data_IF_206134731956
#
_entry.id   IF_206134731956
#
_cell.length_a   1.000
_cell.length_b   1.000
_cell.length_c   1.000
_cell.angle_alpha   90.00
_cell.angle_beta   90.00
_cell.angle_gamma   90.00
#
_symmetry.space_group_name_H-M   'P 1'
#
loop_
_entity.id
_entity.type
_entity.pdbx_description
1 polymer ?
#
# COMPACT_ATOMS: atom_id res chain seq x y z
N UNK A 1 75.22 -130.21 -21.07
CA UNK A 1 74.85 -130.45 -19.92
C UNK A 1 74.84 -128.90 -18.94
N UNK A 2 74.14 -128.68 -18.04
CA UNK A 2 74.19 -127.81 -17.14
C UNK A 2 74.30 -126.50 -17.27
N UNK A 3 72.95 -126.01 -16.88
CA UNK A 3 72.68 -125.28 -15.76
C UNK A 3 73.68 -123.16 -15.51
N UNK A 4 73.66 -123.04 -15.33
CA UNK A 4 73.90 -121.62 -15.04
C UNK A 4 72.60 -120.69 -14.56
N UNK A 5 72.44 -120.46 -13.39
CA UNK A 5 71.80 -119.51 -12.53
C UNK A 5 71.61 -118.08 -13.14
N UNK A 6 70.28 -117.27 -13.10
CA UNK A 6 69.95 -115.91 -13.47
C UNK A 6 69.33 -115.30 -12.13
N UNK A 7 71.10 -115.09 -11.33
CA UNK A 7 70.80 -113.97 -10.30
C UNK A 7 71.18 -112.58 -10.37
N UNK A 8 71.70 -112.07 -12.09
CA UNK A 8 71.97 -110.74 -11.79
C UNK A 8 70.61 -110.11 -12.56
N UNK A 9 69.70 -110.32 -12.79
CA UNK A 9 68.20 -109.47 -13.61
C UNK A 9 68.03 -109.09 -12.68
N UNK A 10 67.65 -109.98 -11.33
CA UNK A 10 66.61 -109.52 -9.91
C UNK A 10 67.48 -107.99 -9.63
N UNK A 11 68.99 -107.95 -9.45
CA UNK A 11 69.72 -107.05 -8.78
C UNK A 11 69.65 -105.99 -9.23
N UNK A 12 69.50 -106.24 -10.79
CA UNK A 12 69.46 -104.97 -11.81
C UNK A 12 68.06 -104.33 -11.33
N UNK A 13 66.83 -105.51 -11.57
CA UNK A 13 65.60 -104.69 -11.40
C UNK A 13 65.48 -104.16 -10.01
N UNK A 14 65.89 -104.20 -8.95
CA UNK A 14 65.94 -103.78 -7.74
C UNK A 14 66.75 -101.94 -7.79
N UNK A 15 67.93 -101.91 -8.39
CA UNK A 15 68.73 -101.40 -8.73
C UNK A 15 67.71 -99.78 -9.47
N UNK A 16 67.46 -100.75 -9.98
CA UNK A 16 66.51 -99.53 -11.35
C UNK A 16 65.43 -99.09 -10.51
N UNK A 17 64.45 -99.78 -9.72
CA UNK A 17 63.50 -99.09 -9.05
C UNK A 17 63.63 -98.57 -7.82
N UNK A 18 65.09 -98.71 -7.34
CA UNK A 18 65.46 -97.56 -6.03
C UNK A 18 65.81 -96.56 -7.18
N UNK A 19 66.57 -96.12 -8.14
CA UNK A 19 66.74 -95.05 -8.63
C UNK A 19 65.73 -94.23 -9.33
N UNK A 20 64.35 -95.00 -9.62
CA UNK A 20 63.55 -94.18 -9.73
C UNK A 20 62.92 -93.46 -8.93
N UNK A 21 62.68 -94.33 -7.72
CA UNK A 21 62.01 -93.98 -6.16
C UNK A 21 62.69 -92.50 -5.98
N UNK A 22 64.29 -92.67 -6.24
CA UNK A 22 64.98 -91.35 -5.80
C UNK A 22 64.85 -90.27 -6.48
N UNK A 23 64.49 -90.28 -7.65
CA UNK A 23 64.37 -89.38 -8.82
C UNK A 23 62.83 -88.47 -8.72
N UNK A 24 61.72 -89.62 -8.36
CA UNK A 24 60.79 -88.74 -7.53
C UNK A 24 60.50 -87.91 -6.54
N UNK A 25 61.16 -88.62 -5.35
CA UNK A 25 61.44 -87.67 -4.18
C UNK A 25 61.80 -86.49 -4.23
N UNK A 26 62.58 -86.09 -5.43
CA UNK A 26 63.31 -85.26 -5.50
C UNK A 26 62.44 -84.17 -6.18
N UNK A 27 62.13 -84.30 -7.22
CA UNK A 27 60.68 -83.38 -7.68
C UNK A 27 59.71 -83.07 -6.56
N UNK A 28 58.94 -84.06 -5.85
CA UNK A 28 58.29 -83.43 -4.82
C UNK A 28 59.00 -82.54 -3.84
N UNK A 29 60.08 -82.62 -3.34
CA UNK A 29 60.69 -81.57 -2.31
C UNK A 29 60.91 -80.52 -3.24
N UNK A 30 61.07 -80.23 -4.64
CA UNK A 30 61.09 -79.06 -5.50
C UNK A 30 60.18 -78.39 -5.68
N UNK A 31 59.22 -79.10 -6.09
CA UNK A 31 57.76 -78.62 -6.30
C UNK A 31 56.93 -77.76 -4.52
N UNK A 32 57.29 -78.27 -3.53
CA UNK A 32 57.00 -77.92 -2.22
C UNK A 32 57.55 -76.51 -1.61
N UNK A 33 58.80 -76.74 -1.98
CA UNK A 33 59.46 -75.33 -1.90
C UNK A 33 59.49 -74.17 -2.76
N UNK A 34 58.63 -74.50 -4.33
CA UNK A 34 58.17 -73.57 -5.38
C UNK A 34 56.78 -73.02 -4.46
N UNK A 35 55.92 -73.97 -3.89
CA UNK A 35 54.67 -74.00 -3.32
C UNK A 35 55.24 -72.82 -2.24
N UNK A 36 55.94 -73.62 -1.60
CA UNK A 36 56.00 -72.36 -0.40
C UNK A 36 56.39 -71.35 -0.58
N UNK A 37 57.09 -70.62 -1.26
CA UNK A 37 57.48 -69.43 -2.20
C UNK A 37 56.41 -69.00 -2.48
N UNK A 38 55.18 -69.02 -3.16
CA UNK A 38 54.57 -68.87 -3.85
C UNK A 38 53.18 -68.52 -2.83
N UNK A 39 53.11 -69.20 -2.07
CA UNK A 39 52.25 -68.77 -0.77
C UNK A 39 52.76 -67.58 0.15
N UNK A 40 53.78 -67.97 0.31
CA UNK A 40 54.87 -66.30 1.51
C UNK A 40 54.62 -65.21 0.23
N UNK A 41 54.64 -65.43 -1.35
CA UNK A 41 54.81 -63.99 -2.27
C UNK A 41 53.71 -63.48 -2.01
N UNK A 42 52.25 -64.50 -2.07
CA UNK A 42 50.89 -64.45 -1.93
C UNK A 42 50.46 -63.75 -0.73
N UNK A 43 50.93 -64.21 0.75
CA UNK A 43 50.85 -63.87 1.61
C UNK A 43 51.25 -62.33 2.00
N UNK A 44 52.88 -61.92 1.61
CA UNK A 44 52.94 -60.31 0.97
C UNK A 44 52.34 -59.50 0.77
N UNK A 45 51.58 -59.67 -0.67
CA UNK A 45 50.71 -59.10 -1.90
C UNK A 45 49.65 -58.65 -0.45
N UNK A 46 48.72 -59.90 -0.17
CA UNK A 46 47.26 -59.90 0.51
C UNK A 46 47.81 -58.72 2.04
N UNK A 47 49.08 -58.81 2.56
CA UNK A 47 48.96 -58.02 3.73
C UNK A 47 49.56 -56.76 3.07
N UNK A 48 50.48 -56.45 1.73
CA UNK A 48 50.18 -55.01 1.11
C UNK A 48 48.85 -54.68 1.04
N UNK A 49 47.99 -55.66 0.28
CA UNK A 49 46.69 -54.70 -0.13
C UNK A 49 45.89 -54.51 1.00
N UNK A 50 45.94 -55.69 2.20
CA UNK A 50 45.15 -55.14 2.94
C UNK A 50 45.58 -53.52 3.62
N UNK A 51 47.49 -53.08 4.15
CA UNK A 51 47.60 -52.00 4.87
C UNK A 51 47.25 -51.23 3.73
N UNK A 52 47.13 -51.43 1.97
CA UNK A 52 47.05 -50.22 1.40
C UNK A 52 45.51 -49.91 1.26
N UNK A 53 44.50 -50.82 1.77
CA UNK A 53 43.10 -50.62 1.77
C UNK A 53 43.27 -50.02 3.13
N UNK A 54 43.09 -50.63 4.04
CA UNK A 54 43.50 -50.07 5.52
C UNK A 54 43.64 -48.16 5.48
N UNK A 55 44.69 -48.09 4.91
CA UNK A 55 44.97 -46.39 4.56
C UNK A 55 44.01 -45.94 3.51
N UNK A 56 43.03 -46.32 2.70
CA UNK A 56 42.45 -45.69 1.57
C UNK A 56 41.44 -45.57 2.75
N UNK A 57 40.61 -46.68 3.30
CA UNK A 57 39.54 -46.05 4.19
C UNK A 57 39.65 -45.01 5.29
N UNK A 58 41.02 -45.20 5.66
CA UNK A 58 41.07 -44.23 6.83
C UNK A 58 41.09 -42.52 6.19
N UNK A 59 41.93 -42.63 4.64
CA UNK A 59 42.20 -41.39 4.37
C UNK A 59 40.65 -41.02 4.04
N UNK A 60 39.83 -41.74 2.92
CA UNK A 60 38.28 -41.53 2.96
C UNK A 60 37.51 -41.17 4.02
N UNK A 61 37.73 -41.40 5.10
CA UNK A 61 37.15 -41.57 6.46
C UNK A 61 37.13 -40.17 6.82
N UNK A 62 38.70 -39.78 6.88
CA UNK A 62 38.99 -37.87 7.09
C UNK A 62 38.66 -37.25 6.10
N UNK A 63 38.42 -37.92 4.65
CA UNK A 63 37.87 -36.63 3.91
C UNK A 63 36.35 -36.45 4.17
N UNK A 64 35.94 -37.79 4.14
CA UNK A 64 34.38 -37.53 4.54
C UNK A 64 33.84 -36.33 5.73
N UNK A 65 34.94 -36.61 7.01
CA UNK A 65 33.95 -36.10 8.22
C UNK A 65 34.60 -34.38 8.15
N UNK A 66 35.82 -34.00 6.86
CA UNK A 66 36.09 -32.65 6.83
C UNK A 66 34.79 -32.34 5.60
N UNK A 67 34.19 -32.83 4.81
CA UNK A 67 33.35 -32.27 3.86
C UNK A 67 32.15 -32.56 5.04
N UNK A 68 31.69 -33.12 5.92
CA UNK A 68 30.66 -33.15 6.68
C UNK A 68 31.28 -31.83 7.97
N UNK A 69 32.14 -31.42 8.37
CA UNK A 69 32.06 -30.35 8.89
C UNK A 69 31.84 -29.22 8.33
N UNK A 70 32.57 -29.02 7.17
CA UNK A 70 32.21 -28.34 5.67
C UNK A 70 30.66 -27.91 5.95
N UNK A 71 30.01 -28.56 5.52
CA UNK A 71 28.02 -28.30 4.87
C UNK A 71 27.73 -28.09 6.42
N UNK A 72 28.31 -28.27 7.39
CA UNK A 72 27.47 -27.96 8.61
C UNK A 72 27.78 -26.93 9.05
N UNK A 73 29.10 -26.03 8.81
CA UNK A 73 29.54 -24.79 8.60
C UNK A 73 28.37 -24.08 7.44
N UNK A 74 28.71 -24.23 6.51
CA UNK A 74 28.01 -23.84 5.47
C UNK A 74 26.00 -23.96 5.68
N UNK A 75 25.60 -24.78 6.40
CA UNK A 75 24.39 -25.18 6.75
C UNK A 75 24.00 -23.58 7.74
N UNK A 76 25.35 -23.30 8.91
CA UNK A 76 24.94 -22.88 10.15
C UNK A 76 25.06 -21.39 9.12
N UNK A 77 25.81 -20.75 8.40
CA UNK A 77 25.75 -19.69 7.62
C UNK A 77 24.56 -19.50 6.79
N UNK A 78 24.01 -20.47 5.93
CA UNK A 78 22.83 -20.20 5.69
C UNK A 78 21.79 -20.21 6.69
N UNK A 79 21.49 -20.47 7.42
CA UNK A 79 20.59 -20.27 8.96
C UNK A 79 20.46 -19.22 8.97
N UNK A 80 21.78 -18.25 9.18
CA UNK A 80 21.79 -16.98 9.99
C UNK A 80 21.75 -16.11 8.69
N UNK A 81 21.69 -16.32 7.23
CA UNK A 81 21.99 -15.08 5.98
C UNK A 81 20.17 -15.33 6.22
N UNK A 82 19.00 -16.94 5.87
CA UNK A 82 17.94 -16.41 6.57
C UNK A 82 17.53 -15.66 7.65
N UNK A 83 17.84 -15.98 8.84
CA UNK A 83 17.54 -15.47 9.85
C UNK A 83 17.38 -13.61 9.73
N UNK A 84 18.72 -13.22 8.80
CA UNK A 84 19.17 -11.81 8.90
C UNK A 84 18.01 -11.76 7.33
N UNK A 85 17.41 -12.55 6.28
CA UNK A 85 16.69 -12.09 5.55
C UNK A 85 14.99 -12.02 5.97
N UNK A 86 15.11 -12.54 7.36
CA UNK A 86 13.59 -12.61 7.71
C UNK A 86 13.17 -11.63 8.49
N UNK A 87 14.38 -11.33 9.32
CA UNK A 87 14.35 -9.73 9.90
C UNK A 87 14.36 -8.36 9.07
N UNK A 88 15.03 -8.52 7.81
CA UNK A 88 14.89 -7.25 6.60
C UNK A 88 13.20 -7.50 6.07
N UNK A 89 12.63 -8.49 6.15
CA UNK A 89 11.16 -8.44 5.33
C UNK A 89 10.22 -7.65 6.54
N UNK A 90 10.74 -8.31 8.01
CA UNK A 90 9.81 -7.55 8.91
C UNK A 90 9.70 -6.11 8.63
N UNK A 91 10.86 -5.65 8.60
CA UNK A 91 11.30 -4.27 8.71
C UNK A 91 10.76 -3.48 7.29
N UNK A 92 10.84 -4.23 6.28
CA UNK A 92 10.29 -3.88 4.67
C UNK A 92 8.67 -3.42 4.92
N UNK A 93 8.42 -4.66 5.59
CA UNK A 93 6.68 -5.06 5.51
C UNK A 93 6.56 -3.33 6.65
N UNK A 94 6.88 -3.51 8.25
CA UNK A 94 6.89 -2.45 8.83
C UNK A 94 6.81 -1.35 8.00
N UNK A 95 7.78 -0.36 7.37
CA UNK A 95 7.61 0.79 6.66
C UNK A 95 6.87 0.39 5.43
N UNK A 96 6.54 -0.30 5.02
CA UNK A 96 5.52 -0.35 3.82
C UNK A 96 4.21 0.20 4.51
N UNK A 97 3.96 -0.61 5.54
CA UNK A 97 2.54 -0.24 6.32
C UNK A 97 2.39 1.21 6.83
N UNK A 98 3.70 1.75 6.64
CA UNK A 98 3.97 3.07 7.76
C UNK A 98 3.64 4.13 6.30
N UNK A 99 4.06 3.69 5.61
CA UNK A 99 4.20 4.48 3.82
C UNK A 99 2.46 4.49 4.06
N UNK A 100 2.02 3.26 3.47
CA UNK A 100 0.62 3.22 3.45
C UNK A 100 -0.17 3.99 4.11
N UNK A 101 0.56 4.09 5.24
CA UNK A 101 -0.97 4.81 6.05
C UNK A 101 -0.64 6.74 6.29
N UNK A 102 0.51 6.95 6.10
CA UNK A 102 0.97 8.05 5.86
C UNK A 102 0.40 8.62 4.52
N UNK A 103 0.32 7.57 3.59
CA UNK A 103 -0.07 8.16 1.95
C UNK A 103 -1.45 8.24 1.92
N UNK A 104 -2.14 7.73 3.25
CA UNK A 104 -3.81 7.22 3.22
C UNK A 104 -4.20 8.80 4.27
N UNK A 105 -3.14 9.35 5.18
CA UNK A 105 -3.26 10.55 6.00
C UNK A 105 -3.38 11.80 4.98
N UNK A 106 -2.27 12.20 3.78
CA UNK A 106 -1.81 13.17 3.00
C UNK A 106 -3.33 13.10 2.21
N UNK A 107 -3.92 12.42 1.86
CA UNK A 107 -4.75 11.74 0.85
C UNK A 107 -6.41 12.53 1.13
N UNK A 108 -6.66 12.30 2.64
CA UNK A 108 -7.42 12.19 3.73
C UNK A 108 -6.79 14.39 3.70
N UNK A 109 -6.05 14.42 4.24
CA UNK A 109 -5.68 16.11 4.09
C UNK A 109 -5.80 16.62 2.83
N UNK A 110 -5.72 16.22 1.39
CA UNK A 110 -5.34 16.16 0.18
C UNK A 110 -7.03 16.70 -0.10
N UNK A 111 -7.87 15.65 0.46
CA UNK A 111 -9.33 16.06 0.09
C UNK A 111 -10.18 16.89 1.00
N UNK A 112 -9.89 16.98 1.80
CA UNK A 112 -10.31 18.57 2.78
C UNK A 112 -9.86 19.58 2.08
N UNK A 113 -8.97 19.80 1.73
CA UNK A 113 -8.51 21.18 0.99
C UNK A 113 -8.94 21.43 -0.19
N UNK A 114 -8.81 20.05 -1.53
CA UNK A 114 -9.38 20.22 -2.91
C UNK A 114 -10.73 21.60 -2.66
N UNK A 115 -11.21 21.57 -4.01
CA UNK A 115 -12.19 22.31 -4.31
C UNK A 115 -13.37 21.07 -4.80
N UNK A 116 -13.95 21.30 -3.71
CA UNK A 116 -15.42 20.00 -4.35
C UNK A 116 -16.69 21.00 -4.89
N UNK A 117 -17.26 20.37 -6.39
CA UNK A 117 -18.52 20.50 -6.56
C UNK A 117 -19.79 20.67 -5.53
N UNK A 118 -20.11 21.83 -5.24
CA UNK A 118 -21.31 21.92 -4.74
C UNK A 118 -22.91 22.62 -5.02
N UNK A 119 -23.80 22.72 -4.56
CA UNK A 119 -25.20 23.24 -4.88
C UNK A 119 -25.58 23.80 -3.93
N UNK A 120 -25.79 25.40 -3.91
CA UNK A 120 -26.28 26.11 -3.26
C UNK A 120 -27.68 26.90 -3.80
N UNK A 121 -28.75 27.00 -3.32
CA UNK A 121 -29.52 27.47 -3.51
C UNK A 121 -30.00 27.52 -5.32
N UNK A 122 -29.92 26.19 -5.34
CA UNK A 122 -30.03 25.55 -6.90
C UNK A 122 -29.01 26.05 -8.34
N UNK A 123 -28.05 26.35 -7.22
CA UNK A 123 -26.59 26.66 -8.11
C UNK A 123 -26.00 25.46 -8.50
N UNK A 124 -24.80 24.99 -9.00
CA UNK A 124 -24.06 23.89 -9.26
C UNK A 124 -22.68 25.00 -9.47
N UNK A 125 -21.69 24.94 -8.68
CA UNK A 125 -20.23 25.30 -8.44
C UNK A 125 -19.16 24.67 -8.00
N UNK A 126 -18.06 25.16 -8.11
CA UNK A 126 -16.86 24.21 -7.72
C UNK A 126 -16.37 24.97 -6.65
N UNK A 127 -16.46 24.90 -5.12
CA UNK A 127 -15.72 25.18 -3.99
C UNK A 127 -14.68 25.53 -3.14
N UNK A 128 -13.53 26.17 -2.58
CA UNK A 128 -12.71 25.54 -2.35
C UNK A 128 -13.73 25.77 -0.72
N UNK A 129 -12.82 24.46 0.05
CA UNK A 129 -13.37 23.80 1.29
C UNK A 129 -13.13 25.39 2.41
N UNK A 130 -12.55 26.09 2.30
CA UNK A 130 -12.29 27.47 3.11
C UNK A 130 -13.61 28.43 2.87
N UNK A 131 -14.22 28.54 1.71
CA UNK A 131 -14.80 29.26 1.50
C UNK A 131 -16.35 28.81 2.08
N UNK A 132 -16.21 27.37 2.03
CA UNK A 132 -17.84 26.73 2.23
C UNK A 132 -17.42 27.22 4.07
N UNK A 133 -16.24 26.66 4.38
CA UNK A 133 -16.38 26.93 6.14
C UNK A 133 -16.57 28.27 6.77
N UNK A 134 -16.26 29.43 6.07
CA UNK A 134 -16.46 31.07 6.22
C UNK A 134 -18.04 31.12 5.65
N UNK A 135 -18.34 30.89 4.65
CA UNK A 135 -20.02 30.60 4.34
C UNK A 135 -21.05 29.92 5.61
N UNK A 136 -20.88 28.90 5.81
CA UNK A 136 -21.04 28.16 6.52
C UNK A 136 -21.55 28.89 8.12
N UNK A 137 -20.32 29.37 8.36
CA UNK A 137 -19.92 29.64 9.80
C UNK A 137 -20.67 31.25 9.74
N UNK A 138 -20.81 32.10 8.62
CA UNK A 138 -21.69 33.53 8.61
C UNK A 138 -22.88 33.16 8.75
N UNK A 139 -23.88 32.19 8.15
CA UNK A 139 -25.00 31.79 8.16
C UNK A 139 -25.38 31.30 9.10
N UNK A 140 -23.95 30.47 10.15
CA UNK A 140 -24.51 29.92 11.61
C UNK A 140 -24.51 31.13 12.10
N UNK A 141 -23.75 32.15 12.21
CA UNK A 141 -24.18 32.96 13.14
C UNK A 141 -25.43 34.02 12.54
N UNK A 142 -26.09 33.95 11.61
CA UNK A 142 -27.10 34.43 10.77
C UNK A 142 -28.44 33.54 11.85
N UNK A 143 -28.07 32.60 11.31
CA UNK A 143 -29.24 31.92 12.42
C UNK A 143 -29.65 32.02 13.88
N UNK A 144 -28.12 31.93 14.64
CA UNK A 144 -28.72 32.32 16.21
C UNK A 144 -28.96 34.05 16.69
N UNK A 145 -29.39 34.62 15.52
CA UNK A 145 -29.63 35.99 15.93
C UNK A 145 -28.77 37.36 16.06
N UNK A 146 -27.86 37.02 16.02
CA UNK A 146 -26.16 37.60 15.82
C UNK A 146 -26.43 38.42 14.48
N UNK A 147 -27.48 39.00 14.38
CA UNK A 147 -27.27 39.80 12.96
C UNK A 147 -26.18 40.50 12.49
N UNK A 148 -25.64 41.68 13.68
CA UNK A 148 -24.25 42.64 13.68
C UNK A 148 -23.52 41.61 12.93
N UNK A 149 -23.07 40.52 13.87
CA UNK A 149 -21.83 39.96 13.97
C UNK A 149 -22.03 39.17 12.31
N UNK A 150 -23.03 38.51 11.97
CA UNK A 150 -23.53 38.23 10.89
C UNK A 150 -23.43 39.13 9.65
N UNK A 151 -23.64 40.51 9.76
CA UNK A 151 -23.38 40.99 8.86
C UNK A 151 -21.76 41.42 8.31
N UNK A 152 -21.18 41.78 9.71
CA UNK A 152 -19.48 41.41 9.22
C UNK A 152 -18.88 40.02 8.53
N UNK A 153 -19.87 39.10 8.98
CA UNK A 153 -19.14 37.86 8.53
C UNK A 153 -19.33 37.64 7.09
N UNK A 154 -20.47 38.16 6.64
CA UNK A 154 -20.98 38.10 5.16
C UNK A 154 -20.09 39.01 4.32
N UNK A 155 -19.84 40.58 5.20
CA UNK A 155 -19.19 41.60 4.05
C UNK A 155 -17.84 41.12 3.90
N UNK A 156 -17.68 40.77 5.01
CA UNK A 156 -15.69 39.69 4.94
C UNK A 156 -15.92 38.65 3.62
N UNK A 157 -16.74 38.40 3.61
CA UNK A 157 -17.05 36.89 2.42
C UNK A 157 -16.87 37.60 1.55
N UNK A 158 -17.99 38.62 1.03
CA UNK A 158 -18.19 38.76 -0.39
C UNK A 158 -16.40 39.06 -0.28
N UNK A 159 -15.63 40.34 0.37
CA UNK A 159 -14.81 41.07 -0.04
C UNK A 159 -13.67 40.57 -0.67
N UNK A 160 -13.48 39.08 0.29
CA UNK A 160 -12.36 37.89 0.25
C UNK A 160 -12.26 36.99 -1.36
N UNK A 161 -13.95 36.75 -1.48
CA UNK A 161 -14.11 36.10 -2.14
C UNK A 161 -14.81 36.59 -3.69
N UNK A 162 -14.40 37.75 -4.16
CA UNK A 162 -14.82 38.30 -5.28
C UNK A 162 -15.95 37.12 -6.40
N UNK A 163 -15.12 36.50 -6.99
CA UNK A 163 -15.60 35.41 -7.27
C UNK A 163 -16.20 34.31 -7.09
N UNK A 164 -16.70 34.06 -6.16
CA UNK A 164 -16.96 32.82 -5.29
C UNK A 164 -18.37 32.50 -5.92
N UNK A 165 -18.76 31.49 -6.26
CA UNK A 165 -20.35 30.97 -6.40
C UNK A 165 -20.69 30.77 -5.29
N UNK A 166 -21.28 31.26 -4.23
CA UNK A 166 -21.49 32.03 -2.84
C UNK A 166 -21.99 33.21 -2.70
N UNK A 167 -21.48 34.24 -4.01
CA UNK A 167 -21.51 35.71 -3.65
C UNK A 167 -23.09 35.60 -3.84
N UNK A 168 -23.61 35.01 -4.60
CA UNK A 168 -25.39 35.80 -4.25
C UNK A 168 -25.56 35.17 -3.25
N UNK A 169 -25.90 34.07 -2.89
CA UNK A 169 -26.28 33.96 -2.01
C UNK A 169 -25.85 34.72 -0.63
N UNK A 170 -24.19 34.83 -0.18
CA UNK A 170 -23.69 36.02 0.66
C UNK A 170 -24.26 36.92 0.80
N UNK A 171 -24.58 37.75 -0.42
CA UNK A 171 -24.95 39.08 -0.72
C UNK A 171 -26.32 39.19 -0.30
N UNK A 172 -26.90 38.23 -0.16
CA UNK A 172 -28.63 37.79 0.06
C UNK A 172 -28.79 37.96 1.64
N UNK A 173 -27.86 37.04 2.14
CA UNK A 173 -27.71 37.10 3.67
C UNK A 173 -27.23 38.51 4.11
N UNK A 174 -26.28 38.82 3.61
CA UNK A 174 -25.91 40.45 4.31
C UNK A 174 -26.89 41.13 4.18
N UNK A 175 -27.58 41.48 2.84
CA UNK A 175 -28.79 42.28 3.18
C UNK A 175 -29.44 41.93 4.23
N UNK A 176 -30.07 41.03 4.07
CA UNK A 176 -31.01 40.44 5.89
C UNK A 176 -30.47 40.52 6.89
N UNK A 177 -29.10 40.54 7.33
CA UNK A 177 -28.61 40.79 8.28
C UNK A 177 -28.95 42.62 8.47
N UNK A 178 -28.25 43.53 7.02
CA UNK A 178 -28.51 45.04 7.62
C UNK A 178 -29.61 44.96 7.66
N UNK A 179 -31.01 44.27 6.97
CA UNK A 179 -32.37 44.83 7.61
C UNK A 179 -32.68 44.28 8.78
N UNK A 180 -32.49 43.59 9.77
CA UNK A 180 -32.46 43.18 11.26
C UNK A 180 -31.60 44.21 11.46
N UNK A 181 -30.32 44.70 11.08
CA UNK A 181 -29.96 45.75 11.91
C UNK A 181 -30.19 47.22 11.46
N UNK A 182 -31.39 47.39 10.88
CA UNK A 182 -31.97 48.50 10.39
C UNK A 182 -31.03 49.52 9.12
N UNK A 183 -30.13 48.76 9.27
CA UNK A 183 -29.12 49.50 7.64
C UNK A 183 -29.56 49.14 6.15
N UNK A 184 -30.83 49.98 6.28
CA UNK A 184 -31.67 49.49 5.04
C UNK A 184 -31.01 50.02 3.77
N UNK A 185 -30.38 50.81 3.49
CA UNK A 185 -30.00 51.51 2.61
C UNK A 185 -28.59 50.74 1.66
N UNK A 186 -27.81 50.17 2.56
CA UNK A 186 -27.11 49.24 2.62
C UNK A 186 -27.52 47.44 2.19
N UNK A 187 -28.60 47.37 2.86
CA UNK A 187 -29.60 46.31 2.59
C UNK A 187 -30.19 46.03 1.17
N UNK A 188 -30.49 47.12 0.60
CA UNK A 188 -31.05 47.39 -0.40
C UNK A 188 -29.76 47.74 -1.43
N UNK A 189 -28.53 48.01 -1.47
CA UNK A 189 -27.76 47.94 -2.30
C UNK A 189 -27.25 46.75 -2.50
N UNK A 190 -26.99 45.99 -1.32
CA UNK A 190 -26.63 44.44 -1.77
C UNK A 190 -27.58 43.24 -2.06
N UNK A 191 -29.13 43.52 -1.95
CA UNK A 191 -29.76 42.65 -2.22
C UNK A 191 -29.98 43.37 -4.24
N UNK A 192 -29.54 44.59 -4.35
CA UNK A 192 -29.68 44.80 -5.93
C UNK A 192 -28.43 43.98 -6.40
N UNK A 193 -27.41 44.33 -5.88
CA UNK A 193 -25.73 43.65 -5.87
C UNK A 193 -26.39 41.81 -6.64
N UNK A 194 -26.83 41.28 -5.61
CA UNK A 194 -26.97 39.68 -6.01
C UNK A 194 -28.17 39.83 -6.88
N UNK A 195 -29.36 40.57 -6.96
CA UNK A 195 -30.12 40.68 -8.67
C UNK A 195 -29.26 40.77 -9.35
N UNK A 196 -28.06 41.51 -9.40
CA UNK A 196 -27.94 42.06 -10.80
C UNK A 196 -26.73 40.56 -11.19
N UNK A 197 -26.15 40.14 -9.76
CA UNK A 197 -25.11 38.63 -10.25
C UNK A 197 -25.84 37.74 -10.59
N UNK A 198 -27.11 37.67 -9.97
CA UNK A 198 -27.56 36.38 -10.69
C UNK A 198 -29.18 36.42 -10.09
N UNK A 199 -29.83 37.01 -11.52
CA UNK A 199 -31.33 37.41 -11.69
C UNK A 199 -31.88 35.97 -11.79
N UNK A 200 -31.59 35.30 -11.72
CA UNK A 200 -32.09 33.49 -12.05
C UNK A 200 -31.59 32.64 -10.63
N UNK A 201 -31.48 33.72 -9.60
CA UNK A 201 -31.00 32.77 -8.14
C UNK A 201 -32.66 32.65 -7.61
N UNK A 202 -32.40 31.27 -7.28
CA UNK A 202 -33.84 30.62 -6.05
C UNK A 202 -34.40 31.83 -5.33
N UNK A 203 -33.58 32.85 -4.54
CA UNK A 203 -33.84 33.51 -3.89
C UNK A 203 -33.92 35.01 -4.22
N UNK A 204 -34.26 35.29 -5.89
CA UNK A 204 -34.14 36.45 -6.11
C UNK A 204 -35.77 37.47 -5.71
N UNK A 205 -36.84 36.13 -6.01
CA UNK A 205 -38.14 36.94 -5.29
C UNK A 205 -37.99 37.43 -4.01
N UNK A 206 -37.53 36.51 -3.46
CA UNK A 206 -37.27 37.50 -2.01
C UNK A 206 -36.39 38.51 -1.44
N UNK A 207 -35.13 38.75 -2.61
CA UNK A 207 -34.62 39.71 -2.34
C UNK A 207 -35.59 40.83 -3.04
N UNK A 208 -36.31 40.74 -4.23
CA UNK A 208 -36.84 42.30 -4.35
C UNK A 208 -38.03 42.37 -3.26
N UNK A 209 -38.55 41.34 -2.77
CA UNK A 209 -39.55 41.68 -1.27
C UNK A 209 -38.76 41.79 -0.83
N UNK A 210 -37.88 42.01 -0.32
CA UNK A 210 -37.12 42.40 0.68
C UNK A 210 -36.79 43.97 1.01
N UNK A 211 -36.27 43.78 -0.78
CA UNK A 211 -35.66 45.81 -1.16
C UNK A 211 -37.05 46.38 -0.52
N UNK A 212 -38.73 46.21 -1.39
CA UNK A 212 -39.75 46.47 -0.69
C UNK A 212 -40.27 47.09 0.39
N UNK A 213 -39.49 46.20 1.20
CA UNK A 213 -39.94 45.92 2.93
C UNK A 213 -38.39 47.26 3.46
N UNK A 214 -37.76 47.16 2.59
CA UNK A 214 -36.33 48.23 3.54
C UNK A 214 -37.02 49.49 2.95
N UNK A 215 -37.81 49.49 1.68
CA UNK A 215 -38.04 51.12 0.99
C UNK A 215 -39.81 51.37 2.05
N UNK A 216 -40.48 50.21 2.32
CA UNK A 216 -41.04 50.84 3.30
C UNK A 216 -40.79 51.36 4.64
N UNK A 217 -39.69 50.63 5.38
CA UNK A 217 -39.09 50.87 6.34
C UNK A 217 -38.49 52.35 6.58
N UNK A 218 -38.28 52.88 5.09
CA UNK A 218 -37.42 54.11 5.09
C UNK A 218 -38.50 55.59 4.60
N UNK A 219 -39.93 54.46 4.80
CA UNK A 219 -40.70 55.84 3.91
C UNK A 219 -41.39 55.91 2.85
N UNK A 220 -40.10 55.68 2.02
CA UNK A 220 -40.41 55.56 0.12
C UNK A 220 -41.50 54.56 -0.35
N UNK A 221 -42.59 54.72 0.31
CA UNK A 221 -43.77 54.38 -0.44
C UNK A 221 -44.02 54.12 -1.73
N UNK A 222 -43.33 55.36 -2.41
CA UNK A 222 -43.64 55.72 -3.67
C UNK A 222 -42.65 54.12 -4.32
N UNK A 223 -41.76 54.02 -3.97
CA UNK A 223 -40.08 53.26 -4.12
C UNK A 223 -40.86 52.01 -4.42
N UNK A 224 -41.61 51.54 -2.84
CA UNK A 224 -41.72 50.39 -2.30
C UNK A 224 -42.71 49.59 -2.88
N UNK A 225 -43.60 50.90 -3.44
CA UNK A 225 -45.22 50.09 -4.63
C UNK A 225 -44.44 49.67 -6.21
N UNK A 226 -43.57 50.38 -6.52
CA UNK A 226 -42.98 50.12 -7.94
C UNK A 226 -42.41 48.76 -7.78
N UNK A 227 -41.68 48.63 -6.96
CA UNK A 227 -40.72 47.57 -6.69
C UNK A 227 -41.49 45.76 -6.81
N UNK A 228 -42.57 46.45 -5.90
CA UNK A 228 -43.80 45.36 -5.82
C UNK A 228 -44.44 44.73 -6.60
N UNK A 229 -44.90 46.44 -7.55
CA UNK A 229 -45.20 45.91 -8.99
C UNK A 229 -44.30 45.01 -10.04
N UNK A 230 -43.28 45.35 -10.02
CA UNK A 230 -41.56 44.54 -10.49
C UNK A 230 -41.72 43.19 -10.09
N UNK A 231 -42.09 42.97 -8.43
CA UNK A 231 -41.62 41.23 -8.41
C UNK A 231 -43.13 40.78 -8.77
N UNK A 232 -44.14 41.39 -8.99
CA UNK A 232 -45.38 40.52 -9.48
C UNK A 232 -45.09 40.31 -11.08
N UNK A 233 -44.67 40.82 -11.55
CA UNK A 233 -44.88 41.06 -13.46
C UNK A 233 -43.56 39.70 -13.26
N UNK A 234 -42.16 39.94 -12.56
CA UNK A 234 -41.36 39.37 -13.00
C UNK A 234 -41.63 38.02 -12.41
N UNK A 235 -41.84 37.65 -11.47
CA UNK A 235 -42.21 36.56 -10.47
C UNK A 235 -43.58 35.91 -9.85
N UNK A 236 -44.61 35.36 -11.37
CA UNK A 236 -45.70 35.96 -10.63
C UNK A 236 -46.21 34.99 -9.92
N UNK A 237 -45.54 33.52 -10.32
CA UNK A 237 -45.85 32.02 -9.30
C UNK A 237 -45.04 32.19 -8.09
N UNK A 238 -44.19 33.00 -7.57
CA UNK A 238 -43.25 33.20 -6.28
C UNK A 238 -44.15 33.36 -5.11
N UNK A 239 -43.94 32.75 -4.14
CA UNK A 239 -44.74 33.04 -2.45
C UNK A 239 -44.48 34.30 -2.46
N UNK A 240 -43.37 35.26 -2.57
CA UNK A 240 -42.90 36.37 -2.56
C UNK A 240 -43.69 37.28 -3.26
N UNK A 241 -43.97 37.16 -4.75
CA UNK A 241 -45.10 37.89 -5.40
C UNK A 241 -46.52 37.55 -4.45
N UNK A 242 -46.85 36.34 -4.21
CA UNK A 242 -47.77 36.78 -3.03
C UNK A 242 -47.88 37.65 -2.38
N UNK A 243 -47.29 37.09 -1.40
CA UNK A 243 -46.66 38.51 -0.46
C UNK A 243 -46.92 39.92 -0.60
N UNK A 244 -45.98 40.08 -1.90
CA UNK A 244 -45.98 41.92 -2.71
C UNK A 244 -47.25 42.12 -3.37
N UNK A 245 -48.24 41.20 -3.38
CA UNK A 245 -49.93 41.42 -3.48
C UNK A 245 -50.38 42.03 -2.49
N UNK A 246 -50.42 41.16 -1.60
CA UNK A 246 -51.34 41.78 0.08
C UNK A 246 -50.49 43.24 0.58
N UNK A 247 -48.56 43.29 0.08
CA UNK A 247 -48.44 44.78 0.66
C UNK A 247 -48.57 45.48 -0.09
N UNK A 248 -49.24 45.69 -1.60
CA UNK A 248 -49.48 46.43 -2.01
C UNK A 248 -51.16 47.12 -1.91
N UNK A 249 -51.74 46.64 -1.69
CA UNK A 249 -53.52 46.57 -1.41
C UNK A 249 -53.20 47.24 0.20
N UNK A 250 -52.39 47.56 1.01
CA UNK A 250 -52.28 47.81 2.10
C UNK A 250 -50.98 49.28 2.10
N UNK A 251 -50.11 49.28 1.03
CA UNK A 251 -49.77 50.90 0.89
C UNK A 251 -50.38 51.68 0.49
N UNK A 252 -50.98 52.42 1.28
CA UNK A 252 -52.05 53.74 1.33
C UNK A 252 -50.58 54.73 0.19
#
# INVERSE_FOLDING_TARGET
>A
MMHGTPLSWKRAALAAALFCASLGANAALFEDDEARRAILDLRQRVEAQRVQTEQRLTDENAQLRRSLLDLQTQIEAMRGDLARMTGQNEQLTRSVSEVQQRQTDVDERLRKTEPSKITVDGREFTADPREKAEFDAALGVFRTGQFAQAQTAFADFVKRYPQSGYNASALFWLGNAQYATRNYNEAIANFRSMLSLAPDHAKAPEAVLSIANCQIELKDNRAARRTLEDLTKAYPQSEAAQAGRERLSRLK
#
